data_IF_383456701537
#
_entry.id   IF_383456701537
#
_cell.length_a   1.000
_cell.length_b   1.000
_cell.length_c   1.000
_cell.angle_alpha   90.00
_cell.angle_beta   90.00
_cell.angle_gamma   90.00
#
_symmetry.space_group_name_H-M   'P 1'
#
loop_
_entity.id
_entity.type
_entity.pdbx_description
1 polymer ?
#
# COMPACT_ATOMS: atom_id res chain seq x y z
N UNK A 1 -3.60 -0.76 -7.38
CA UNK A 1 -3.80 0.24 -6.15
C UNK A 1 -5.24 -0.50 -5.60
N UNK A 2 -5.44 -0.14 -4.37
CA UNK A 2 -6.80 0.13 -3.70
C UNK A 2 -7.86 1.73 -3.49
N UNK A 3 -8.87 1.72 -4.07
CA UNK A 3 -9.52 3.06 -3.64
C UNK A 3 -10.49 2.60 -2.92
N UNK A 4 -11.40 3.21 -2.08
CA UNK A 4 -12.62 3.27 -1.60
C UNK A 4 -13.86 4.38 -1.82
N UNK A 5 -14.57 4.32 -1.68
CA UNK A 5 -15.92 5.47 -1.72
C UNK A 5 -15.63 6.66 -1.22
N UNK A 6 -14.78 7.02 -0.02
CA UNK A 6 -14.49 8.25 0.69
C UNK A 6 -13.21 9.00 0.04
N UNK A 7 -12.33 8.11 0.18
CA UNK A 7 -10.95 8.43 0.21
C UNK A 7 -10.58 9.33 -1.26
N UNK A 8 -10.09 10.18 -1.78
CA UNK A 8 -9.72 11.12 -2.76
C UNK A 8 -8.60 10.68 -3.40
N UNK A 9 -7.93 9.74 -2.44
CA UNK A 9 -6.83 9.11 -3.37
C UNK A 9 -6.62 7.67 -3.45
N UNK A 10 -5.79 6.90 -3.80
CA UNK A 10 -5.23 5.33 -4.17
C UNK A 10 -4.18 5.42 -3.02
N UNK A 11 -4.39 4.12 -2.80
CA UNK A 11 -3.16 3.92 -1.61
C UNK A 11 -2.92 2.23 -2.29
N UNK A 12 -2.01 1.37 -1.58
CA UNK A 12 -1.68 -0.16 -1.83
C UNK A 12 -2.20 -0.90 -1.22
N UNK A 13 -2.25 -2.40 -1.87
CA UNK A 13 -2.54 -3.31 -0.87
C UNK A 13 -1.62 -3.35 0.68
N UNK A 14 -2.40 -3.90 1.32
CA UNK A 14 -0.87 -3.95 2.99
C UNK A 14 -2.02 -3.56 3.56
N UNK A 15 -1.38 -4.11 5.14
CA UNK A 15 -1.85 -3.81 6.33
C UNK A 15 -0.81 -4.29 7.34
N UNK A 16 -1.08 -3.80 8.39
CA UNK A 16 -0.45 -3.81 9.94
C UNK A 16 0.12 -5.21 10.26
N UNK A 17 1.02 -5.66 10.00
CA UNK A 17 1.78 -6.89 10.76
C UNK A 17 1.50 -7.77 12.08
N UNK A 18 0.92 -8.82 12.36
CA UNK A 18 0.71 -9.29 13.59
C UNK A 18 1.60 -9.63 14.14
N UNK A 19 1.66 -9.66 15.78
CA UNK A 19 2.34 -10.10 16.54
C UNK A 19 2.93 -11.44 16.53
N UNK A 20 4.23 -11.64 16.18
CA UNK A 20 4.98 -12.90 15.67
C UNK A 20 4.73 -13.23 14.29
N UNK A 21 4.47 -12.34 13.26
CA UNK A 21 3.62 -12.58 11.82
C UNK A 21 5.23 -11.70 11.23
N UNK A 22 5.71 -12.43 10.44
CA UNK A 22 7.19 -11.97 9.67
C UNK A 22 6.58 -10.68 8.39
N UNK A 23 7.07 -10.07 7.58
CA UNK A 23 6.24 -9.06 7.00
C UNK A 23 6.06 -9.90 5.50
N UNK A 24 6.55 -10.52 5.15
CA UNK A 24 6.48 -11.44 3.76
C UNK A 24 5.22 -12.24 4.16
N UNK A 25 4.74 -12.86 5.25
CA UNK A 25 3.35 -13.61 5.77
C UNK A 25 2.50 -12.25 5.80
N UNK A 26 2.60 -11.40 6.30
CA UNK A 26 1.83 -10.54 6.42
C UNK A 26 1.65 -9.90 4.80
N UNK A 27 2.29 -9.52 3.75
CA UNK A 27 2.25 -9.38 2.60
C UNK A 27 1.02 -9.94 1.68
N UNK A 28 1.13 -11.52 1.80
CA UNK A 28 0.74 -12.50 1.41
C UNK A 28 -0.67 -12.62 1.91
N UNK A 29 -0.66 -12.85 3.32
CA UNK A 29 -2.17 -12.41 4.14
C UNK A 29 -2.98 -11.57 3.54
N UNK A 30 -2.11 -10.00 3.53
CA UNK A 30 -3.52 -9.41 3.17
C UNK A 30 -3.90 -8.47 1.83
N UNK A 31 -2.85 -9.59 0.89
CA UNK A 31 -3.52 -9.68 -0.68
C UNK A 31 -4.81 -10.99 -0.50
N UNK A 32 -4.77 -11.80 0.31
CA UNK A 32 -5.38 -13.07 0.28
C UNK A 32 -7.22 -11.96 1.23
N UNK A 33 -6.48 -11.66 1.55
CA UNK A 33 -7.74 -10.63 2.44
C UNK A 33 -8.64 -9.48 1.94
N UNK A 34 -8.00 -8.72 1.10
CA UNK A 34 -8.25 -7.77 0.44
C UNK A 34 -8.94 -8.12 -1.28
N UNK A 35 -8.15 -9.58 -1.93
CA UNK A 35 -8.43 -9.45 -3.02
C UNK A 35 -9.05 -10.80 -3.13
N UNK A 36 -8.64 -11.70 -2.15
CA UNK A 36 -9.61 -13.45 -2.35
C UNK A 36 -8.74 -13.93 -3.30
N UNK A 37 -7.24 -13.53 -3.59
CA UNK A 37 -6.23 -14.39 -4.68
C UNK A 37 -5.40 -14.92 -3.24
N UNK A 38 -4.07 -15.60 -4.34
CA UNK A 38 -2.74 -16.02 -3.66
C UNK A 38 -2.08 -15.82 -4.04
N UNK A 39 -1.05 -14.77 -3.88
CA UNK A 39 0.22 -14.28 -5.06
C UNK A 39 1.12 -14.55 -4.19
N UNK A 40 2.42 -15.02 -4.61
CA UNK A 40 3.76 -15.15 -4.36
C UNK A 40 4.38 -13.89 -4.05
N UNK A 41 5.65 -14.22 -3.21
CA UNK A 41 6.70 -12.95 -3.30
C UNK A 41 7.75 -13.20 -4.47
N UNK A 42 7.86 -12.12 -5.01
CA UNK A 42 9.38 -11.79 -6.06
C UNK A 42 10.39 -11.53 -5.03
N UNK A 43 10.52 -10.53 -4.71
CA UNK A 43 11.15 -9.86 -3.82
C UNK A 43 10.64 -8.67 -3.10
N UNK A 44 11.88 -8.11 -1.95
CA UNK A 44 11.82 -6.48 -1.15
C UNK A 44 11.85 -5.97 -2.35
N UNK A 45 11.24 -4.78 -2.72
CA UNK A 45 11.82 -3.78 -3.56
C UNK A 45 12.12 -2.34 -2.56
N UNK A 46 11.13 -2.41 -1.63
CA UNK A 46 11.68 -0.87 -1.16
C UNK A 46 11.07 -1.25 0.88
N UNK A 47 11.99 -0.66 1.76
CA UNK A 47 11.91 -0.22 2.91
C UNK A 47 11.30 1.06 3.19
N UNK A 48 10.07 1.75 3.37
CA UNK A 48 10.26 3.08 3.43
C UNK A 48 9.86 3.15 4.95
N UNK A 49 10.47 4.04 5.39
CA UNK A 49 10.41 5.09 6.68
C UNK A 49 8.98 6.50 5.85
N UNK A 50 7.87 6.49 6.55
CA UNK A 50 6.95 7.61 6.52
C UNK A 50 7.01 8.16 7.93
N UNK A 51 6.59 9.78 7.34
CA UNK A 51 6.47 10.25 8.71
C UNK A 51 5.31 11.32 8.08
N UNK A 52 4.04 10.99 9.00
CA UNK A 52 2.72 11.86 8.59
C UNK A 52 1.42 12.34 9.75
N UNK A 53 1.30 12.98 9.33
CA UNK A 53 -0.09 13.34 10.78
C UNK A 53 -1.22 12.95 10.57
N UNK A 54 -2.02 11.69 10.68
CA UNK A 54 -2.89 11.01 10.31
C UNK A 54 -4.49 12.26 10.46
N UNK A 55 -4.95 12.49 9.39
CA UNK A 55 -6.23 12.98 9.09
C UNK A 55 -7.32 12.89 9.10
N UNK A 56 -7.83 11.26 9.49
CA UNK A 56 -8.77 10.07 8.83
C UNK A 56 -9.10 9.36 9.72
N UNK A 57 -7.84 8.61 10.05
CA UNK A 57 -8.48 7.30 11.18
C UNK A 57 -8.49 8.08 12.77
N UNK A 58 -10.27 7.29 13.05
CA UNK A 58 -10.32 7.77 14.35
C UNK A 58 -9.38 7.81 15.50
N UNK A 59 -8.38 7.16 15.46
CA UNK A 59 -7.44 6.59 16.54
C UNK A 59 -6.40 7.78 16.29
N UNK A 60 -6.09 7.94 15.61
CA UNK A 60 -4.83 8.76 14.89
C UNK A 60 -4.51 9.76 14.82
N UNK A 61 -5.92 10.41 14.75
CA UNK A 61 -6.41 12.08 14.12
C UNK A 61 -5.32 12.85 14.88
N UNK A 62 -4.87 13.67 14.11
CA UNK A 62 -4.10 14.72 14.82
C UNK A 62 -2.15 14.36 15.34
N UNK A 63 -2.66 13.08 15.02
CA UNK A 63 -1.20 12.60 15.69
C UNK A 63 0.21 12.51 14.90
N UNK A 64 1.23 12.84 15.45
CA UNK A 64 2.36 12.71 14.37
C UNK A 64 2.47 11.29 14.44
N UNK A 65 2.24 10.38 13.23
CA UNK A 65 2.96 8.60 12.87
C UNK A 65 4.27 8.83 12.12
N UNK A 66 4.64 7.56 12.52
CA UNK A 66 6.08 6.89 11.76
C UNK A 66 5.54 5.40 11.54
N UNK A 67 5.76 5.29 10.11
CA UNK A 67 5.57 4.15 9.85
C UNK A 67 6.40 3.20 8.59
N UNK A 68 6.84 2.47 9.21
CA UNK A 68 8.06 2.01 8.51
C UNK A 68 7.17 0.10 8.02
N UNK A 69 7.56 0.26 6.56
CA UNK A 69 6.59 -0.69 5.35
C UNK A 69 7.66 -1.04 4.66
N UNK A 70 7.14 -2.65 4.44
CA UNK A 70 8.26 -3.19 3.09
C UNK A 70 7.48 -3.19 2.18
N UNK A 71 7.65 -2.83 1.18
CA UNK A 71 6.96 -3.31 -0.03
C UNK A 71 7.63 -4.56 -1.24
N UNK A 72 6.49 -4.90 -1.13
CA UNK A 72 6.72 -6.30 -2.18
C UNK A 72 6.74 -6.66 -3.49
N UNK A 73 7.59 -6.88 -4.79
CA UNK A 73 7.15 -7.29 -5.84
C UNK A 73 6.47 -8.40 -5.45
N UNK A 74 5.48 -8.98 -5.97
CA UNK A 74 4.51 -9.82 -5.98
C UNK A 74 4.27 -10.69 -7.60
N UNK A 75 4.10 -11.68 -7.51
CA UNK A 75 4.25 -12.81 -8.72
C UNK A 75 2.61 -13.47 -8.63
N UNK A 76 2.07 -13.48 -9.86
CA UNK A 76 0.22 -13.76 -9.73
C UNK A 76 0.05 -14.57 -10.80
N UNK A 77 -0.97 -15.43 -10.62
CA UNK A 77 -1.54 -16.12 -11.59
C UNK A 77 -2.15 -15.34 -12.47
N UNK A 78 -2.56 -14.51 -13.83
CA UNK A 78 -3.06 -13.70 -14.68
C UNK A 78 -4.71 -14.91 -15.20
N UNK A 79 -4.08 -16.03 -14.81
CA UNK A 79 -6.09 -16.44 -14.85
C UNK A 79 -6.96 -16.30 -13.59
N UNK A 80 -6.15 -16.10 -12.76
CA UNK A 80 -6.77 -15.69 -11.45
C UNK A 80 -7.84 -14.64 -11.12
N UNK A 81 -9.00 -15.31 -10.95
CA UNK A 81 -9.94 -14.33 -10.89
C UNK A 81 -10.02 -13.74 -9.62
N UNK A 82 -9.70 -11.66 -9.49
CA UNK A 82 -9.54 -10.98 -8.42
C UNK A 82 -11.20 -11.23 -7.67
N UNK A 83 -11.41 -11.45 -6.76
CA UNK A 83 -12.72 -11.37 -5.74
C UNK A 83 -12.49 -10.35 -4.70
N UNK A 84 -13.22 -9.18 -4.76
CA UNK A 84 -13.07 -8.00 -3.69
C UNK A 84 -13.54 -8.23 -2.62
N UNK A 85 -12.76 -8.77 -1.72
CA UNK A 85 -13.89 -9.03 -0.03
C UNK A 85 -12.78 -8.08 0.72
N UNK A 86 -12.01 -7.11 0.18
CA UNK A 86 -11.20 -6.17 1.11
C UNK A 86 -12.83 -4.92 1.80
N UNK A 87 -12.49 -4.97 2.93
CA UNK A 87 -12.69 -3.99 3.80
C UNK A 87 -12.15 -2.88 4.84
N UNK A 88 -11.73 -2.00 4.65
CA UNK A 88 -10.93 -1.20 5.56
C UNK A 88 -11.14 -1.35 7.09
N UNK A 89 -10.59 -0.75 7.80
CA UNK A 89 -10.55 -1.11 9.21
C UNK A 89 -11.65 -0.30 9.90
N UNK A 90 -11.97 0.56 9.35
CA UNK A 90 -13.39 1.28 9.81
C UNK A 90 -14.57 0.87 8.63
N UNK A 91 -14.43 -0.01 8.34
CA UNK A 91 -15.54 -0.96 7.13
C UNK A 91 -15.98 -0.69 6.07
N UNK A 92 -15.73 0.41 5.37
CA UNK A 92 -15.84 0.61 3.85
C UNK A 92 -15.43 -0.13 2.81
N UNK A 93 -15.71 -0.02 1.90
CA UNK A 93 -15.28 -1.36 0.78
C UNK A 93 -14.38 -0.85 0.12
N UNK A 94 -13.14 -2.12 -0.48
CA UNK A 94 -11.78 -1.54 -0.86
C UNK A 94 -12.86 -2.33 -2.75
N UNK A 95 -11.74 -1.02 -3.42
CA UNK A 95 -12.13 -1.64 -5.08
C UNK A 95 -10.75 -1.89 -5.39
N UNK A 96 -10.20 -2.66 -5.98
CA UNK A 96 -8.77 -2.77 -6.89
C UNK A 96 -9.10 -1.96 -7.79
N UNK A 97 -7.93 -1.10 -8.61
CA UNK A 97 -7.73 -0.57 -9.41
C UNK A 97 -6.46 -0.60 -10.01
N UNK A 98 -6.45 -1.04 -11.57
CA UNK A 98 -5.45 -0.96 -12.18
C UNK A 98 -5.02 0.21 -12.53
N UNK A 99 -3.44 0.90 -12.34
CA UNK A 99 -3.33 2.08 -12.74
C UNK A 99 -2.13 1.76 -13.42
N UNK A 100 -2.55 2.15 -15.03
CA UNK A 100 -0.85 2.60 -15.94
C UNK A 100 0.60 3.40 -14.76
N UNK A 101 1.72 2.65 -14.79
CA UNK A 101 3.03 3.43 -14.61
C UNK A 101 2.97 4.93 -14.98
N UNK A 102 2.60 5.45 -16.16
CA UNK A 102 2.58 6.57 -16.94
C UNK A 102 1.34 7.62 -16.27
N UNK A 103 0.34 7.14 -15.69
CA UNK A 103 -0.88 7.63 -15.12
C UNK A 103 -0.66 7.73 -13.58
N UNK A 104 0.37 7.33 -12.62
CA UNK A 104 0.32 7.06 -11.51
C UNK A 104 0.73 8.52 -10.86
N UNK A 105 -0.73 9.05 -9.81
CA UNK A 105 -0.10 9.50 -9.16
C UNK A 105 -0.70 11.43 -9.80
N UNK A 106 -1.30 11.59 -11.31
CA UNK A 106 -1.37 12.47 -12.24
C UNK A 106 -2.92 13.04 -12.41
N UNK A 107 -3.94 12.04 -12.17
CA UNK A 107 -5.29 12.22 -12.23
C UNK A 107 -5.98 12.13 -11.07
N UNK A 108 -5.49 11.13 -9.94
CA UNK A 108 -5.45 10.91 -8.87
C UNK A 108 -4.79 11.12 -8.04
N UNK A 109 -4.93 11.34 -6.65
CA UNK A 109 -4.17 11.06 -5.68
C UNK A 109 -3.03 9.67 -5.33
N UNK A 110 -2.11 9.57 -5.15
CA UNK A 110 -1.71 8.14 -5.20
C UNK A 110 -0.50 7.60 -4.32
N UNK A 111 -0.49 7.21 -3.34
CA UNK A 111 0.58 6.62 -2.32
C UNK A 111 0.60 5.52 -1.93
N UNK A 112 2.35 5.32 -2.11
CA UNK A 112 3.33 6.50 -1.33
C UNK A 112 4.01 7.06 -3.06
N UNK A 113 3.54 8.18 -2.84
CA UNK A 113 4.14 9.00 -4.15
C UNK A 113 5.60 8.82 -5.03
N UNK A 114 6.48 8.09 -4.58
CA UNK A 114 7.90 7.52 -4.93
C UNK A 114 7.49 6.66 -5.47
N UNK A 115 6.44 5.59 -5.75
CA UNK A 115 6.00 4.63 -7.28
C UNK A 115 6.59 5.40 -8.10
N UNK A 116 5.61 6.93 -8.81
CA UNK A 116 6.05 7.57 -10.27
C UNK A 116 7.09 7.35 -10.40
N UNK A 117 8.27 6.77 -9.58
CA UNK A 117 9.30 6.96 -10.47
C UNK A 117 9.89 5.50 -9.89
N UNK A 118 10.08 4.93 -8.87
CA UNK A 118 10.61 3.70 -8.62
C UNK A 118 10.26 2.88 -9.30
N UNK A 119 9.12 2.84 -9.71
CA UNK A 119 8.71 1.66 -10.35
C UNK A 119 8.73 1.86 -12.01
N UNK A 120 9.28 3.14 -12.02
CA UNK A 120 9.35 2.83 -13.97
C UNK A 120 11.09 1.62 -14.41
N UNK A 121 11.91 2.13 -13.13
CA UNK A 121 13.03 1.01 -13.14
C UNK A 121 13.10 0.42 -11.67
N UNK A 122 12.60 -0.42 -11.57
CA UNK A 122 12.47 -1.27 -9.89
C UNK A 122 13.98 -1.66 -9.62
N UNK A 123 14.48 -1.10 -8.90
CA UNK A 123 15.47 -1.52 -8.03
C UNK A 123 16.30 -3.43 -7.76
N UNK A 124 17.03 -3.71 -7.84
CA UNK A 124 17.99 -4.98 -7.75
C UNK A 124 18.54 -5.59 -6.62
N UNK A 125 18.45 -4.54 -5.74
CA UNK A 125 18.40 -4.50 -4.12
C UNK A 125 17.26 -3.65 -3.40
N UNK A 126 16.58 -3.79 -2.20
CA UNK A 126 15.62 -2.95 -1.23
C UNK A 126 16.84 -1.87 -1.29
N UNK A 127 16.16 -1.05 -1.85
CA UNK A 127 16.10 0.41 -1.10
C UNK A 127 15.37 1.10 0.01
N UNK A 128 16.42 1.80 0.55
CA UNK A 128 15.17 2.90 1.95
C UNK A 128 15.22 4.00 1.44
N UNK A 129 13.45 4.08 1.66
CA UNK A 129 13.21 5.29 1.12
C UNK A 129 12.51 5.96 2.38
N UNK A 130 12.97 7.77 2.30
CA UNK A 130 12.03 8.14 3.23
C UNK A 130 11.35 9.35 3.21
N UNK A 131 9.55 9.34 3.31
CA UNK A 131 8.96 10.11 2.80
C UNK A 131 8.62 11.25 4.36
N UNK A 132 7.97 12.58 4.15
CA UNK A 132 7.32 13.32 5.14
C UNK A 132 7.93 14.08 6.34
N UNK A 133 9.14 13.99 5.88
CA UNK A 133 9.38 15.39 6.94
C UNK A 133 9.27 16.78 6.62
N UNK A 134 8.28 16.81 7.49
CA UNK A 134 7.41 18.28 7.41
C UNK A 134 6.50 18.59 6.58
N UNK A 135 5.76 17.42 5.84
CA UNK A 135 4.54 17.48 5.02
C UNK A 135 3.76 16.52 5.48
N UNK A 136 2.18 16.91 5.49
CA UNK A 136 0.64 16.45 5.63
C UNK A 136 0.22 15.53 4.69
N UNK A 137 0.64 13.90 4.86
CA UNK A 137 0.26 12.63 4.18
C UNK A 137 -0.66 12.14 5.00
N UNK A 138 -2.06 11.62 4.64
CA UNK A 138 -2.83 10.42 5.32
C UNK A 138 -2.24 9.43 5.18
N UNK A 139 -2.49 8.71 6.07
CA UNK A 139 -2.52 7.40 6.33
C UNK A 139 -3.11 6.34 5.16
N UNK A 140 -2.06 5.45 5.02
CA UNK A 140 -2.43 4.20 4.01
C UNK A 140 -2.53 3.38 4.26
#
# INVERSE_FOLDING_TARGET
>A
MMSNETDPYLYTIGGGVHHGETAEEAAIREVREELGVDYGIDRLLFIHQNFFTDEHSPLLVGRACHEVSFHFLMTFDPEQQIRPGGVTQDGRREQPVWVPLAEYGRDRRAYPTFYATELLAPPRHPRLITTGRGSTQPST
#
